data_IF_792696440479
#
_entry.id   IF_792696440479
#
_cell.length_a   1.000
_cell.length_b   1.000
_cell.length_c   1.000
_cell.angle_alpha   90.00
_cell.angle_beta   90.00
_cell.angle_gamma   90.00
#
_symmetry.space_group_name_H-M   'P 1'
#
loop_
_entity.id
_entity.type
_entity.pdbx_description
1 polymer ?
#
# COMPACT_ATOMS: atom_id res chain seq x y z
N UNK A 1 10.81 19.70 -15.21
CA UNK A 1 11.65 19.43 -14.16
C UNK A 1 11.65 19.04 -13.00
N UNK A 2 10.57 17.92 -13.19
CA UNK A 2 9.88 17.59 -11.60
C UNK A 2 10.85 15.89 -11.89
N UNK A 3 11.87 15.51 -12.66
CA UNK A 3 11.92 14.24 -13.10
C UNK A 3 13.25 13.76 -12.25
N UNK A 4 14.08 14.24 -11.91
CA UNK A 4 14.77 14.58 -10.74
C UNK A 4 15.47 14.54 -9.33
N UNK A 5 13.74 14.06 -8.72
CA UNK A 5 13.58 14.00 -7.86
C UNK A 5 14.68 12.84 -7.42
N UNK A 6 15.11 12.69 -5.85
CA UNK A 6 15.87 11.80 -5.63
C UNK A 6 14.76 9.91 -5.48
N UNK A 7 13.65 10.07 -5.82
CA UNK A 7 12.60 9.61 -5.63
C UNK A 7 12.62 8.20 -7.06
N UNK A 8 13.19 8.72 -7.97
CA UNK A 8 13.71 7.41 -8.88
C UNK A 8 14.42 6.95 -8.65
N UNK A 9 15.85 7.18 -7.73
CA UNK A 9 16.94 6.51 -7.04
C UNK A 9 16.00 4.84 -6.65
N UNK A 10 15.32 5.24 -6.15
CA UNK A 10 14.72 4.30 -5.40
C UNK A 10 13.52 3.50 -5.53
N UNK A 11 13.29 3.54 -6.83
CA UNK A 11 12.45 2.49 -7.92
C UNK A 11 12.89 0.97 -7.58
N UNK A 12 12.13 0.21 -7.31
CA UNK A 12 12.69 -1.20 -7.51
C UNK A 12 12.13 -2.25 -8.59
N UNK A 13 12.56 -3.53 -9.10
CA UNK A 13 12.77 -3.63 -10.00
C UNK A 13 11.48 -5.30 -9.92
N UNK A 14 10.63 -5.55 -10.40
CA UNK A 14 9.80 -6.88 -9.89
C UNK A 14 10.27 -7.78 -9.38
N UNK A 15 11.64 -8.09 -9.02
CA UNK A 15 11.93 -9.31 -8.51
C UNK A 15 12.45 -9.01 -7.13
N UNK A 16 12.38 -7.71 -6.74
CA UNK A 16 12.89 -7.22 -5.74
C UNK A 16 11.50 -7.22 -4.47
N UNK A 17 10.63 -6.71 -5.84
CA UNK A 17 9.26 -6.67 -4.82
C UNK A 17 8.77 -7.74 -4.21
N UNK A 18 9.12 -8.13 -5.40
CA UNK A 18 8.32 -10.17 -5.44
C UNK A 18 9.18 -10.74 -4.39
N UNK A 19 10.56 -10.19 -3.85
CA UNK A 19 11.27 -11.00 -3.11
C UNK A 19 10.86 -12.01 -1.31
N UNK A 20 10.96 -13.27 -1.40
CA UNK A 20 10.36 -13.53 -0.04
C UNK A 20 11.74 -13.73 0.77
N UNK A 21 11.46 -13.09 2.11
CA UNK A 21 12.64 -13.21 2.79
C UNK A 21 12.91 -15.24 2.77
N UNK A 22 14.09 -15.58 3.21
CA UNK A 22 14.72 -17.09 3.05
C UNK A 22 13.65 -17.29 4.59
N UNK A 23 13.92 -16.60 5.76
CA UNK A 23 13.34 -16.87 6.96
C UNK A 23 11.91 -17.36 6.65
N UNK A 24 10.91 -16.32 5.70
CA UNK A 24 9.74 -16.25 5.84
C UNK A 24 9.81 -17.76 4.90
N UNK A 25 10.08 -17.85 3.62
CA UNK A 25 10.61 -19.53 2.93
C UNK A 25 10.66 -20.54 3.77
N UNK A 26 11.49 -20.49 4.66
CA UNK A 26 11.65 -21.72 5.38
C UNK A 26 10.36 -22.31 6.83
N UNK A 27 9.68 -21.41 6.41
CA UNK A 27 8.32 -21.07 7.10
C UNK A 27 7.37 -21.41 5.96
N UNK A 28 7.54 -21.87 4.82
CA UNK A 28 6.43 -22.23 3.98
C UNK A 28 5.63 -21.23 3.53
N UNK A 29 6.03 -19.76 3.42
CA UNK A 29 5.54 -19.01 2.78
C UNK A 29 5.90 -18.59 1.43
N UNK A 30 4.73 -18.75 1.02
CA UNK A 30 4.76 -18.71 -0.96
C UNK A 30 4.67 -17.00 -1.41
N UNK A 31 5.27 -16.59 -2.55
CA UNK A 31 4.83 -15.06 -2.98
C UNK A 31 3.83 -15.20 -3.11
N UNK A 32 2.81 -15.55 -3.55
CA UNK A 32 1.49 -15.78 -3.71
C UNK A 32 1.19 -15.46 -2.04
N UNK A 33 1.35 -15.87 -0.94
CA UNK A 33 1.10 -16.11 0.39
C UNK A 33 1.24 -14.65 0.75
N UNK A 34 2.52 -14.19 0.52
CA UNK A 34 2.86 -12.50 0.90
C UNK A 34 2.26 -11.26 0.21
N UNK A 35 1.97 -12.36 -1.62
CA UNK A 35 0.95 -10.94 -2.53
C UNK A 35 0.00 -10.85 -1.40
N UNK A 36 -0.94 -11.77 -1.01
CA UNK A 36 -2.20 -11.60 -0.18
C UNK A 36 -2.19 -11.05 0.99
N UNK A 37 -1.16 -11.48 1.44
CA UNK A 37 -0.46 -10.53 2.94
C UNK A 37 -0.77 -8.82 2.62
N UNK A 38 0.07 -8.70 1.67
CA UNK A 38 0.53 -6.94 1.14
C UNK A 38 -1.38 -6.49 1.13
N UNK A 39 -1.73 -7.12 -0.11
CA UNK A 39 -3.30 -6.87 -0.03
C UNK A 39 -3.90 -6.37 1.00
N UNK A 40 -4.25 -7.88 2.10
CA UNK A 40 -4.93 -7.84 3.03
C UNK A 40 -4.60 -6.61 4.05
N UNK A 41 -3.52 -6.56 4.45
CA UNK A 41 -2.55 -5.11 5.05
C UNK A 41 -2.92 -4.26 4.69
N UNK A 42 -3.11 -3.70 3.56
CA UNK A 42 -3.40 -2.58 2.96
C UNK A 42 -4.98 -2.45 2.75
N UNK A 43 -5.96 -2.71 3.44
CA UNK A 43 -7.30 -3.09 3.60
C UNK A 43 -7.46 -2.60 4.77
N UNK A 44 -6.71 -3.45 5.73
CA UNK A 44 -6.37 -3.15 7.41
C UNK A 44 -5.93 -1.78 7.95
N UNK A 45 -4.93 -1.36 6.99
CA UNK A 45 -4.70 -0.16 7.03
C UNK A 45 -5.36 1.14 6.10
N UNK A 46 -5.75 0.98 6.03
CA UNK A 46 -7.23 1.98 5.40
C UNK A 46 -8.25 1.63 6.39
N UNK A 47 -8.92 0.60 6.62
CA UNK A 47 -9.76 0.86 7.49
C UNK A 47 -9.50 1.20 9.07
N UNK A 48 -7.55 1.03 9.09
CA UNK A 48 -7.30 1.79 10.62
C UNK A 48 -7.09 3.05 10.28
N UNK A 49 -7.03 3.96 9.25
CA UNK A 49 -6.77 5.01 9.01
C UNK A 49 -8.21 5.79 9.27
N UNK A 50 -9.32 5.30 8.18
CA UNK A 50 -10.66 5.19 8.58
C UNK A 50 -10.60 5.74 10.12
N UNK A 51 -10.71 4.97 11.10
CA UNK A 51 -11.19 4.96 12.01
C UNK A 51 -10.30 6.03 13.29
N UNK A 52 -9.32 6.27 12.54
CA UNK A 52 -8.25 7.05 13.36
C UNK A 52 -9.00 8.16 12.59
N UNK A 53 -9.38 8.57 11.68
CA UNK A 53 -9.99 10.19 11.04
C UNK A 53 -8.95 10.91 10.69
N UNK A 54 -7.97 10.09 9.84
CA UNK A 54 -6.79 10.38 8.74
C UNK A 54 -7.01 11.11 7.79
N UNK A 55 -6.48 11.60 7.37
CA UNK A 55 -6.44 11.75 5.94
C UNK A 55 -6.11 10.91 4.50
N UNK A 56 -6.25 10.67 3.55
CA UNK A 56 -5.62 9.64 2.85
C UNK A 56 -4.62 9.75 2.31
N UNK A 57 -3.67 10.85 2.21
CA UNK A 57 -2.54 10.82 2.13
C UNK A 57 -1.55 10.52 3.17
N UNK A 58 -2.38 10.05 4.14
CA UNK A 58 -1.20 9.61 5.59
C UNK A 58 -1.66 7.93 4.99
N UNK A 59 -2.68 7.58 5.01
CA UNK A 59 -3.07 6.41 4.64
C UNK A 59 -2.04 5.84 3.58
N UNK A 60 -2.08 6.53 2.31
CA UNK A 60 -1.06 6.13 1.28
C UNK A 60 0.41 6.08 1.55
N UNK A 61 0.59 7.30 2.61
CA UNK A 61 2.17 6.74 3.04
C UNK A 61 2.47 5.57 4.05
N UNK A 62 1.33 5.51 4.98
CA UNK A 62 1.62 3.82 6.23
C UNK A 62 1.55 2.80 4.74
N UNK A 63 0.61 2.92 4.15
CA UNK A 63 1.17 1.22 3.18
C UNK A 63 2.12 1.48 2.48
N UNK A 64 2.72 2.60 1.60
CA UNK A 64 4.00 2.80 1.10
C UNK A 64 5.13 2.08 1.84
N UNK A 65 5.19 2.50 2.92
CA UNK A 65 5.91 2.50 4.12
C UNK A 65 6.07 0.70 4.58
N UNK A 66 4.50 0.00 4.74
CA UNK A 66 4.68 -1.12 5.07
C UNK A 66 5.27 -1.46 3.81
N UNK A 67 4.92 -1.31 2.37
CA UNK A 67 5.29 -2.29 1.50
C UNK A 67 6.59 -1.83 1.43
N UNK A 68 7.30 -1.07 1.74
CA UNK A 68 8.85 -1.03 1.90
C UNK A 68 9.48 -1.64 2.29
N UNK A 69 9.33 -1.85 3.80
CA UNK A 69 9.78 -2.88 4.95
C UNK A 69 9.89 -3.88 4.19
N UNK A 70 8.89 -4.70 3.93
CA UNK A 70 8.46 -6.10 3.44
C UNK A 70 9.55 -6.50 2.24
N UNK A 71 10.38 -5.47 1.43
CA UNK A 71 11.04 -5.29 0.64
C UNK A 71 12.46 -5.92 1.17
N UNK A 72 12.34 -5.61 2.40
CA UNK A 72 13.70 -5.95 3.08
C UNK A 72 13.72 -6.77 4.32
N UNK A 73 13.13 -6.63 5.16
CA UNK A 73 12.32 -7.17 6.10
C UNK A 73 11.18 -8.59 6.17
N UNK A 74 11.82 -9.40 6.84
CA UNK A 74 10.42 -10.59 7.07
C UNK A 74 9.25 -10.56 7.65
N UNK A 75 8.13 -10.87 7.49
CA UNK A 75 7.06 -11.08 7.76
C UNK A 75 6.93 -11.83 9.41
N UNK A 76 7.88 -12.44 9.36
CA UNK A 76 8.69 -13.29 10.69
C UNK A 76 9.03 -12.33 11.54
N UNK A 77 10.08 -11.84 11.28
CA UNK A 77 11.06 -10.90 12.46
C UNK A 77 10.20 -9.56 12.28
N UNK A 78 9.30 -9.02 11.28
CA UNK A 78 8.24 -8.13 11.97
C UNK A 78 7.34 -8.11 11.30
N UNK A 79 6.36 -8.25 12.63
CA UNK A 79 4.97 -8.98 12.62
C UNK A 79 3.87 -7.52 11.99
N UNK A 80 3.89 -8.45 10.84
CA UNK A 80 2.16 -6.86 10.51
C UNK A 80 1.38 -7.05 11.08
N UNK A 81 1.01 -7.53 12.18
CA UNK A 81 -0.58 -7.04 13.03
C UNK A 81 0.21 -5.68 13.46
N UNK A 82 1.72 -5.71 13.70
CA UNK A 82 1.93 -4.38 14.73
C UNK A 82 2.72 -3.77 13.17
N UNK A 83 3.17 -4.33 12.99
CA UNK A 83 3.48 -2.49 11.57
C UNK A 83 3.11 -1.94 10.84
N UNK A 84 1.42 -2.68 10.46
CA UNK A 84 0.89 -1.80 9.94
C UNK A 84 0.16 -0.71 10.66
N UNK A 85 -0.57 -0.85 12.11
CA UNK A 85 -0.68 0.60 12.89
C UNK A 85 0.40 1.32 13.26
N UNK A 86 2.13 1.03 13.43
CA UNK A 86 2.98 1.82 13.60
C UNK A 86 3.14 2.36 12.30
N UNK A 87 3.24 1.98 11.41
CA UNK A 87 3.37 2.45 9.72
C UNK A 87 2.45 4.03 9.55
N UNK A 88 1.03 3.19 10.40
CA UNK A 88 0.30 4.29 10.16
C UNK A 88 0.34 5.80 11.24
N UNK A 89 1.39 5.26 12.50
CA UNK A 89 1.53 6.51 13.13
C UNK A 89 2.78 6.88 12.95
N UNK A 90 3.71 6.52 12.28
CA UNK A 90 5.07 6.72 12.03
C UNK A 90 4.57 8.01 10.84
N UNK A 91 3.69 7.97 9.63
CA UNK A 91 3.10 7.97 8.36
C UNK A 91 2.20 9.27 8.82
N UNK A 92 1.75 9.34 9.97
CA UNK A 92 1.13 10.82 10.44
C UNK A 92 2.02 11.57 10.78
N UNK A 93 3.58 11.65 11.57
CA UNK A 93 4.02 12.11 11.95
C UNK A 93 4.59 13.07 10.78
N UNK A 94 5.34 11.83 9.87
CA UNK A 94 5.73 12.51 8.49
C UNK A 94 5.18 13.46 7.63
N UNK A 95 3.63 13.36 7.71
CA UNK A 95 2.73 13.90 7.05
C UNK A 95 1.90 15.22 7.99
N UNK A 96 2.60 15.37 9.06
CA UNK A 96 2.41 16.57 9.89
C UNK A 96 1.25 16.48 10.15
N UNK A 97 0.54 15.85 10.62
CA UNK A 97 -0.96 14.45 11.19
C UNK A 97 -0.62 14.10 12.71
N UNK A 98 -1.53 14.67 13.50
CA UNK A 98 -1.05 14.37 14.81
C UNK A 98 -2.45 13.03 15.31
N UNK A 99 -1.59 12.27 15.13
CA UNK A 99 -2.24 10.32 16.09
C UNK A 99 -1.52 10.01 16.92
N UNK A 100 -2.28 9.88 18.05
CA UNK A 100 -1.87 9.25 19.32
C UNK A 100 -1.96 7.76 19.11
N UNK A 101 -0.57 7.14 19.28
CA UNK A 101 -0.20 5.59 20.19
C UNK A 101 -1.48 5.20 20.34
N UNK A 102 -1.84 5.51 21.66
CA UNK A 102 -3.17 5.03 22.35
C UNK A 102 -4.70 4.95 21.64
N UNK A 103 -4.93 6.17 20.85
CA UNK A 103 -5.66 5.49 19.78
C UNK A 103 -5.77 4.72 19.03
N UNK A 104 -4.55 4.18 18.12
CA UNK A 104 -4.67 3.23 17.37
C UNK A 104 -4.54 2.17 17.85
N UNK A 105 -3.98 1.95 19.04
CA UNK A 105 -4.31 0.80 19.91
C UNK A 105 -5.50 0.38 20.07
N UNK A 106 -6.76 1.69 20.39
CA UNK A 106 -8.33 1.49 20.04
C UNK A 106 -8.84 0.73 19.20
N UNK A 107 -8.52 1.86 18.27
CA UNK A 107 -8.73 1.47 16.28
C UNK A 107 -8.44 0.26 16.11
N UNK A 108 -7.25 -0.13 16.52
CA UNK A 108 -6.82 -2.06 16.36
C UNK A 108 -7.46 -2.67 17.26
N UNK A 109 -7.96 -2.97 18.80
CA UNK A 109 -9.30 -3.75 18.52
C UNK A 109 -10.58 -3.40 18.42
N UNK A 110 -11.13 -2.22 18.27
CA UNK A 110 -12.05 -1.85 17.36
C UNK A 110 -12.44 -2.79 15.99
N UNK A 111 -11.46 -3.02 15.21
CA UNK A 111 -11.22 -3.49 13.75
C UNK A 111 -10.84 -4.70 13.71
N UNK A 112 -10.69 -5.70 14.76
CA UNK A 112 -10.26 -6.90 14.78
C UNK A 112 -10.81 -7.87 14.31
N UNK A 113 -12.49 -8.00 14.89
CA UNK A 113 -13.41 -8.66 14.03
C UNK A 113 -13.76 -8.08 12.89
N UNK A 114 -13.48 -7.01 12.17
CA UNK A 114 -13.83 -6.66 10.51
C UNK A 114 -12.25 -8.05 9.90
N UNK A 115 -11.30 -8.17 10.89
CA UNK A 115 -9.91 -9.00 9.72
C UNK A 115 -9.69 -10.15 11.16
N UNK A 116 -10.83 -10.90 10.99
CA UNK A 116 -10.41 -11.77 11.89
C UNK A 116 -9.54 -12.93 11.30
N UNK A 117 -9.66 -12.83 9.78
CA UNK A 117 -8.66 -13.86 9.30
C UNK A 117 -7.24 -13.63 9.22
N UNK A 118 -6.91 -12.10 10.09
CA UNK A 118 -5.36 -11.71 10.36
C UNK A 118 -4.75 -12.10 11.64
N UNK A 119 -5.79 -12.84 12.29
CA UNK A 119 -5.75 -12.53 13.68
C UNK A 119 -5.95 -14.74 14.08
N UNK A 120 -5.20 -15.28 13.83
CA UNK A 120 -5.45 -16.79 13.98
C UNK A 120 -5.53 -17.16 15.52
N UNK A 121 -4.93 -16.47 16.32
CA UNK A 121 -5.10 -17.07 17.93
C UNK A 121 -6.04 -17.02 18.56
N UNK A 122 -6.91 -17.82 19.07
CA UNK A 122 -8.19 -17.96 19.80
C UNK A 122 -7.74 -16.69 21.11
N UNK A 123 -6.65 -16.80 21.35
CA UNK A 123 -6.43 -16.10 22.33
C UNK A 123 -6.39 -14.59 22.28
N UNK A 124 -7.05 -13.94 22.66
CA UNK A 124 -7.33 -12.23 22.69
C UNK A 124 -5.70 -11.40 23.02
N UNK A 125 -5.00 -11.81 23.72
CA UNK A 125 -4.13 -11.68 24.85
C UNK A 125 -2.62 -11.95 23.64
N UNK A 126 -2.63 -13.12 22.88
CA UNK A 126 -1.44 -13.39 21.71
C UNK A 126 -1.20 -12.20 20.91
N UNK A 127 -2.24 -11.29 20.47
CA UNK A 127 -2.02 -9.83 19.47
C UNK A 127 -2.65 -8.95 20.77
N UNK A 128 -2.41 -8.99 21.77
CA UNK A 128 -2.43 -7.34 21.84
C UNK A 128 -0.87 -6.70 22.22
N UNK A 129 -1.17 -5.89 21.55
CA UNK A 129 0.13 -4.70 21.50
C UNK A 129 -0.59 -3.23 22.32
N UNK A 130 0.33 -3.00 23.13
CA UNK A 130 0.26 -1.86 23.80
C UNK A 130 1.08 -0.59 23.27
N UNK A 131 0.83 0.67 23.89
CA UNK A 131 1.41 2.19 23.28
C UNK A 131 3.06 1.54 23.53
N UNK A 132 3.59 0.76 23.91
CA UNK A 132 5.12 0.89 24.17
C UNK A 132 5.28 -0.24 22.70
N UNK A 133 4.74 -1.31 22.29
CA UNK A 133 5.34 -1.91 21.18
C UNK A 133 5.21 -1.34 19.80
N UNK A 134 4.31 -0.23 20.17
CA UNK A 134 4.47 0.55 18.72
C UNK A 134 5.50 1.60 19.21
N UNK A 135 5.84 1.99 20.01
CA UNK A 135 7.08 3.36 20.08
C UNK A 135 8.13 2.67 19.81
N UNK A 136 8.12 1.02 20.53
CA UNK A 136 9.24 0.39 19.99
C UNK A 136 9.41 -0.17 18.65
N UNK A 137 8.47 -0.75 17.94
CA UNK A 137 8.55 -0.86 16.59
C UNK A 137 8.92 0.52 15.75
N UNK A 138 8.39 1.53 16.04
CA UNK A 138 8.37 2.48 15.20
C UNK A 138 10.12 3.31 14.84
N UNK A 139 10.79 2.91 15.85
CA UNK A 139 12.44 2.78 16.21
C UNK A 139 13.24 2.09 15.29
N UNK A 140 12.61 0.55 14.99
CA UNK A 140 12.84 -0.31 14.34
C UNK A 140 12.27 -0.08 12.39
N UNK A 141 11.10 0.48 12.53
CA UNK A 141 10.43 1.07 11.11
C UNK A 141 11.42 2.22 10.58
N UNK A 142 12.03 2.99 11.29
CA UNK A 142 12.96 4.06 10.73
C UNK A 142 13.97 3.68 10.46
N UNK A 143 14.85 2.94 11.20
CA UNK A 143 16.07 1.50 11.07
C UNK A 143 15.90 1.19 9.49
N UNK A 144 14.91 0.10 9.30
CA UNK A 144 14.46 -0.67 8.31
C UNK A 144 14.09 0.61 6.86
N UNK A 145 13.51 1.49 7.58
CA UNK A 145 13.04 2.51 5.66
C UNK A 145 14.51 3.49 5.71
N UNK A 146 15.70 3.22 6.00
CA UNK A 146 16.85 3.89 6.35
C UNK A 146 16.46 5.53 6.38
N UNK A 147 15.80 5.86 7.42
CA UNK A 147 14.69 7.20 7.59
C UNK A 147 14.62 7.85 6.55
N UNK A 148 14.16 7.48 4.90
CA UNK A 148 13.69 8.17 3.91
C UNK A 148 11.98 8.01 4.32
N UNK A 149 11.63 8.89 4.38
CA UNK A 149 10.20 8.98 4.85
C UNK A 149 9.49 9.97 3.78
N UNK A 150 10.07 10.79 3.04
CA UNK A 150 9.14 11.58 2.22
C UNK A 150 8.71 10.47 0.77
N UNK A 151 7.29 10.34 1.07
CA UNK A 151 6.44 9.91 -0.29
C UNK A 151 6.18 10.52 -1.17
N UNK A 152 6.13 10.63 -2.27
CA UNK A 152 5.67 11.46 -3.52
C UNK A 152 4.62 10.41 -3.77
N UNK A 153 3.19 10.91 -4.23
CA UNK A 153 1.66 10.19 -4.41
C UNK A 153 1.24 11.15 -5.72
N UNK A 154 0.67 9.82 -6.63
CA UNK A 154 0.08 9.92 -7.83
C UNK A 154 -1.14 11.11 -7.52
N UNK A 155 -1.42 11.78 -6.85
CA UNK A 155 -2.56 12.43 -6.20
C UNK A 155 -2.32 13.58 -6.66
N UNK A 156 -1.61 14.26 -6.46
CA UNK A 156 -0.67 15.39 -7.14
C UNK A 156 -0.79 15.75 -8.51
N UNK A 157 -0.20 14.95 -9.48
CA UNK A 157 0.12 14.70 -10.84
C UNK A 157 -1.25 14.11 -11.31
N UNK A 158 -2.32 13.66 -10.55
CA UNK A 158 -3.52 13.16 -11.46
C UNK A 158 -4.58 14.59 -11.50
N UNK A 159 -4.15 15.53 -10.09
CA UNK A 159 -5.15 16.42 -10.86
C UNK A 159 -4.94 17.61 -11.90
N UNK A 160 -3.44 17.61 -12.21
CA UNK A 160 -2.56 18.00 -12.87
C UNK A 160 -2.76 17.31 -14.46
N UNK A 161 -2.78 16.24 -15.04
CA UNK A 161 -3.01 15.90 -15.70
C UNK A 161 -4.91 15.44 -16.08
N UNK A 162 -5.50 15.47 -15.28
CA UNK A 162 -7.13 15.59 -15.47
C UNK A 162 -7.34 17.03 -16.21
N UNK A 163 -6.55 18.16 -15.57
CA UNK A 163 -6.87 19.78 -16.42
C UNK A 163 -6.15 19.73 -17.36
N UNK A 164 -4.90 19.33 -17.77
CA UNK A 164 -4.13 18.82 -18.89
C UNK A 164 -4.66 18.83 -19.94
N UNK A 165 -5.26 17.22 -19.73
CA UNK A 165 -6.03 16.41 -20.88
C UNK A 165 -7.51 16.72 -20.89
N UNK A 166 -7.77 17.74 -20.27
CA UNK A 166 -9.31 18.17 -20.38
C UNK A 166 -10.23 17.32 -20.55
N UNK A 167 -9.82 16.56 -19.04
CA UNK A 167 -10.50 15.32 -18.41
C UNK A 167 -12.14 15.94 -17.72
N UNK A 168 -13.56 15.22 -18.05
CA UNK A 168 -14.59 15.83 -17.59
C UNK A 168 -14.52 15.37 -16.01
N UNK A 169 -15.20 16.38 -15.05
CA UNK A 169 -15.04 16.41 -13.74
C UNK A 169 -15.74 15.11 -13.01
N UNK A 170 -16.26 14.45 -13.90
CA UNK A 170 -17.13 12.99 -13.07
C UNK A 170 -15.85 11.99 -13.31
N UNK A 171 -14.73 12.07 -14.16
CA UNK A 171 -13.65 11.65 -14.34
C UNK A 171 -13.21 11.40 -13.35
N UNK A 172 -12.99 12.37 -12.39
CA UNK A 172 -12.12 12.55 -11.49
C UNK A 172 -12.02 11.89 -10.57
N UNK A 173 -13.21 12.02 -9.96
CA UNK A 173 -13.51 10.80 -8.79
C UNK A 173 -13.38 9.40 -9.04
N UNK A 174 -13.94 8.85 -9.96
CA UNK A 174 -13.07 7.92 -10.96
C UNK A 174 -12.23 7.32 -10.94
N UNK A 175 -11.35 8.23 -11.39
CA UNK A 175 -9.51 7.95 -11.42
C UNK A 175 -8.90 8.16 -10.27
N UNK A 176 -9.23 8.97 -9.02
CA UNK A 176 -9.61 9.00 -7.58
C UNK A 176 -9.62 7.63 -7.06
N UNK A 177 -10.74 7.06 -7.14
CA UNK A 177 -10.35 5.76 -6.92
C UNK A 177 -9.65 5.01 -7.42
N UNK A 178 -9.28 4.98 -8.69
CA UNK A 178 -8.12 3.95 -8.68
C UNK A 178 -7.01 4.34 -8.54
N UNK A 179 -6.84 5.05 -7.98
CA UNK A 179 -5.27 5.75 -7.53
C UNK A 179 -4.92 4.99 -6.23
N UNK A 180 -6.62 5.19 -5.21
CA UNK A 180 -6.91 4.57 -4.19
C UNK A 180 -6.06 2.80 -4.49
N UNK A 181 -7.00 2.60 -5.40
CA UNK A 181 -7.16 1.11 -5.18
C UNK A 181 -5.26 0.85 -5.70
N UNK A 182 -4.77 1.79 -6.69
CA UNK A 182 -3.17 0.87 -7.19
C UNK A 182 -2.48 0.66 -5.79
N UNK A 183 -2.30 1.19 -4.71
CA UNK A 183 -2.17 0.91 -3.70
C UNK A 183 -2.30 -0.35 -2.74
N UNK A 184 -3.10 -1.35 -3.43
CA UNK A 184 -3.15 -2.24 -3.72
C UNK A 184 -1.54 -3.67 -3.53
N UNK A 185 -1.83 -2.64 -4.96
CA UNK A 185 -0.16 -3.83 -5.63
C UNK A 185 0.96 -2.86 -5.17
N UNK A 186 1.97 -3.47 -5.82
CA UNK A 186 3.19 -3.14 -5.39
C UNK A 186 3.71 -1.99 -6.33
N UNK A 187 2.75 -1.46 -6.97
CA UNK A 187 3.24 0.39 -7.96
C UNK A 187 3.85 1.08 -7.60
N UNK A 188 3.35 1.92 -6.37
CA UNK A 188 3.70 2.96 -5.94
C UNK A 188 5.57 2.74 -5.18
N UNK A 189 5.84 1.24 -5.60
CA UNK A 189 7.41 1.03 -5.44
C UNK A 189 8.46 0.97 -7.02
N UNK A 190 7.76 0.38 -7.90
CA UNK A 190 8.27 0.65 -8.83
C UNK A 190 8.34 1.23 -10.12
N UNK A 191 6.76 2.51 -10.03
CA UNK A 191 6.73 3.20 -10.61
C UNK A 191 7.00 4.58 -10.65
N UNK A 192 7.68 5.43 -10.87
CA UNK A 192 7.21 7.09 -10.81
C UNK A 192 5.61 7.52 -10.61
N UNK A 193 5.05 8.03 -9.54
CA UNK A 193 3.51 8.39 -9.34
C UNK A 193 2.84 9.41 -10.49
N UNK A 194 3.55 9.84 -11.45
CA UNK A 194 2.99 10.17 -12.25
C UNK A 194 2.52 9.53 -13.46
N UNK A 195 3.08 8.35 -13.65
CA UNK A 195 2.99 7.06 -14.39
C UNK A 195 2.10 6.03 -14.04
N UNK A 196 1.74 6.24 -12.69
CA UNK A 196 0.49 5.42 -12.29
C UNK A 196 -0.43 6.11 -12.43
N UNK A 197 -0.56 7.75 -12.10
CA UNK A 197 -1.99 8.96 -12.45
C UNK A 197 -2.48 8.12 -13.95
N UNK A 198 -1.27 8.34 -14.63
CA UNK A 198 -1.49 8.18 -16.51
C UNK A 198 -2.06 6.75 -16.80
N UNK A 199 -1.65 6.03 -15.78
CA UNK A 199 -2.27 4.79 -15.94
C UNK A 199 -3.74 4.49 -15.12
N UNK A 200 -4.19 5.41 -14.63
CA UNK A 200 -5.19 4.70 -14.02
C UNK A 200 -6.29 6.60 -14.79
N UNK A 201 -5.86 7.23 -15.59
CA UNK A 201 -6.77 8.33 -16.52
C UNK A 201 -6.73 7.52 -17.50
N UNK A 202 -5.81 6.12 -18.56
CA UNK A 202 -5.72 5.54 -19.09
C UNK A 202 -7.37 4.37 -18.73
N UNK A 203 -7.24 3.89 -17.86
CA UNK A 203 -8.39 2.72 -17.70
C UNK A 203 -9.73 3.75 -17.82
N UNK A 204 -9.38 4.51 -16.95
CA UNK A 204 -10.67 5.27 -17.04
C UNK A 204 -11.12 5.98 -18.25
N UNK A 205 -10.50 6.55 -19.27
CA UNK A 205 -10.97 6.75 -20.59
C UNK A 205 -11.01 5.81 -21.32
N UNK A 206 -10.82 4.72 -21.29
CA UNK A 206 -11.54 3.51 -22.02
C UNK A 206 -12.51 2.81 -21.26
N UNK A 207 -12.96 2.93 -20.20
CA UNK A 207 -14.18 2.52 -19.83
C UNK A 207 -15.12 3.53 -19.72
N UNK A 208 -14.81 4.97 -20.11
CA UNK A 208 -15.77 5.83 -20.58
C UNK A 208 -15.78 6.49 -21.61
N UNK A 209 -15.35 5.66 -22.43
CA UNK A 209 -15.12 5.88 -24.38
C UNK A 209 -14.42 6.92 -25.05
N UNK A 210 -13.80 7.18 -23.59
CA UNK A 210 -13.06 8.93 -24.13
C UNK A 210 -12.22 9.24 -24.89
N UNK A 211 -11.79 9.40 -26.04
CA UNK A 211 -10.88 9.61 -27.04
C UNK A 211 -9.42 10.62 -26.22
N UNK A 212 -8.43 9.78 -25.93
CA UNK A 212 -7.42 10.66 -25.61
C UNK A 212 -6.41 10.45 -26.19
N UNK A 213 -5.94 9.34 -27.14
CA UNK A 213 -4.53 9.03 -28.13
C UNK A 213 -4.00 10.60 -28.43
N UNK A 214 -4.18 11.45 -28.85
CA UNK A 214 -3.73 12.57 -29.42
C UNK A 214 -2.93 13.41 -27.88
N UNK A 215 -3.55 13.30 -26.64
CA UNK A 215 -3.48 13.63 -25.33
C UNK A 215 -2.27 12.54 -25.10
N UNK A 216 -1.92 11.35 -24.91
CA UNK A 216 -1.37 10.65 -25.06
C UNK A 216 0.19 10.54 -25.57
N UNK A 217 0.16 10.89 -27.20
CA UNK A 217 1.23 10.94 -27.83
C UNK A 217 1.73 12.35 -27.42
N UNK A 218 0.88 13.46 -27.39
CA UNK A 218 1.67 14.72 -26.74
C UNK A 218 2.65 14.79 -25.56
N UNK A 219 1.75 13.90 -24.70
CA UNK A 219 3.01 14.08 -23.42
C UNK A 219 4.45 13.04 -23.48
N UNK A 220 4.94 12.20 -24.71
CA UNK A 220 5.83 11.60 -24.73
C UNK A 220 6.24 10.76 -24.07
N UNK A 221 5.35 9.76 -23.76
CA UNK A 221 4.90 8.70 -22.76
C UNK A 221 4.80 7.08 -23.46
N UNK A 222 5.95 6.36 -22.71
CA UNK A 222 6.20 5.05 -23.37
C UNK A 222 4.74 4.32 -22.73
N UNK A 223 3.65 4.14 -23.67
CA UNK A 223 2.65 3.52 -23.41
C UNK A 223 2.13 2.34 -23.34
N UNK A 224 3.49 1.19 -23.67
CA UNK A 224 3.37 0.25 -23.02
C UNK A 224 3.69 -0.03 -21.58
N UNK A 225 4.84 0.58 -21.04
CA UNK A 225 4.07 1.25 -19.16
C UNK A 225 3.33 1.47 -18.79
N UNK A 226 2.37 2.39 -19.25
CA UNK A 226 1.19 2.68 -19.16
C UNK A 226 -0.17 1.60 -18.95
N UNK A 227 0.29 0.72 -20.23
CA UNK A 227 -0.44 -0.30 -20.17
C UNK A 227 -0.14 -1.60 -18.96
N UNK A 228 1.14 -1.87 -19.12
CA UNK A 228 1.58 -2.53 -18.03
C UNK A 228 1.09 -2.11 -16.52
N UNK A 229 1.60 -0.91 -15.87
CA UNK A 229 0.66 -0.39 -14.59
C UNK A 229 -0.94 -0.79 -15.09
N UNK A 230 -1.46 -0.25 -15.89
CA UNK A 230 -2.97 -0.50 -15.92
C UNK A 230 -3.29 -2.10 -15.96
N UNK A 231 -2.75 -2.49 -16.53
CA UNK A 231 -2.95 -4.43 -16.39
C UNK A 231 -2.85 -4.75 -14.79
N UNK A 232 -1.59 -4.47 -14.12
CA UNK A 232 -1.64 -4.88 -12.76
C UNK A 232 -2.41 -4.34 -12.19
N UNK A 233 -3.17 -3.04 -12.02
CA UNK A 233 -4.63 -2.37 -11.40
C UNK A 233 -6.24 -3.29 -11.72
N UNK A 234 -6.18 -4.03 -13.45
CA UNK A 234 -6.99 -4.63 -13.66
C UNK A 234 -6.81 -5.76 -13.47
N UNK A 235 -5.90 -6.47 -12.84
CA UNK A 235 -5.48 -7.99 -12.41
C UNK A 235 -5.83 -8.02 -10.70
N UNK A 236 -5.61 -6.82 -10.50
CA UNK A 236 -6.60 -6.74 -8.42
C UNK A 236 -7.64 -6.83 -8.86
N UNK A 237 -8.71 -6.35 -9.49
CA UNK A 237 -10.04 -6.29 -9.73
C UNK A 237 -10.46 -7.73 -10.10
N UNK A 238 -9.94 -8.18 -11.11
CA UNK A 238 -10.25 -9.71 -11.84
C UNK A 238 -10.06 -11.10 -10.73
N UNK A 239 -9.28 -10.85 -9.98
CA UNK A 239 -8.22 -11.57 -9.12
C UNK A 239 -8.15 -11.89 -7.81
N UNK A 240 -8.13 -10.62 -7.21
CA UNK A 240 -7.71 -10.18 -6.17
C UNK A 240 -9.13 -9.08 -4.97
N UNK A 241 -10.05 -8.80 -5.81
CA UNK A 241 -10.98 -8.51 -5.10
C UNK A 241 -11.73 -8.76 -3.97
N UNK A 242 -12.08 -10.24 -4.13
CA UNK A 242 -12.31 -11.32 -3.09
C UNK A 242 -11.62 -12.03 -2.48
N UNK A 243 -11.24 -11.92 -1.61
CA UNK A 243 -10.00 -12.69 -1.44
C UNK A 243 -10.83 -13.89 -0.36
N UNK A 244 -10.64 -14.65 -0.20
CA UNK A 244 -10.91 -15.61 0.85
C UNK A 244 -9.93 -15.78 1.83
N UNK A 245 -11.67 -15.36 2.89
CA UNK A 245 -10.45 -15.24 4.44
C UNK A 245 -9.65 -16.60 4.92
N UNK A 246 -9.63 -17.65 4.29
CA UNK A 246 -9.36 -18.63 4.49
C UNK A 246 -7.89 -19.34 4.54
N UNK A 247 -7.56 -18.48 2.90
CA UNK A 247 -6.47 -18.11 2.00
C UNK A 247 -5.75 -17.23 2.66
N UNK A 248 -6.09 -16.41 3.59
CA UNK A 248 -5.27 -15.09 4.41
C UNK A 248 -5.45 -15.60 5.53
N UNK A 249 -5.78 -16.55 6.19
CA UNK A 249 -5.90 -17.36 7.37
C UNK A 249 -4.36 -18.31 7.09
N UNK A 250 -4.57 -19.21 6.72
CA UNK A 250 -3.78 -20.31 6.20
C UNK A 250 -2.16 -19.14 5.48
N UNK A 251 -2.37 -18.05 5.10
CA UNK A 251 -0.93 -17.48 4.89
C UNK A 251 -0.26 -16.77 6.54
N UNK A 252 -1.19 -16.20 6.66
CA UNK A 252 -0.72 -15.86 8.27
C UNK A 252 -0.56 -16.60 9.38
N UNK A 253 -0.92 -17.88 9.40
CA UNK A 253 -0.73 -18.83 10.37
C UNK A 253 0.41 -19.83 10.25
N UNK A 254 1.40 -19.33 9.10
CA UNK A 254 2.75 -19.94 9.04
C UNK A 254 3.54 -18.88 9.65
N UNK A 255 3.51 -17.65 10.29
CA UNK A 255 3.86 -17.13 10.70
C UNK A 255 4.37 -17.16 12.42
N UNK A 256 5.38 -16.49 13.19
CA UNK A 256 5.24 -17.24 14.29
C UNK A 256 4.63 -16.43 15.33
N UNK A 257 3.93 -17.33 16.22
CA UNK A 257 3.02 -16.59 17.32
C UNK A 257 4.09 -16.35 18.64
N UNK A 258 3.40 -15.22 19.20
CA UNK A 258 4.12 -14.28 20.06
C UNK A 258 3.52 -15.02 21.43
N UNK A 259 4.52 -15.77 21.93
CA UNK A 259 4.52 -16.75 23.56
C UNK A 259 4.15 -15.88 24.33
#
# INVERSE_FOLDING_TARGET
>A
MLWECDCSKKLLDQEEVSHVAQTDAERGLTPEDVKLMKIQFSAYIKLLGYHAKVRQRVVATAIAYFRRIYTRKSFSEFDPRLVAPTCLYLASKAEESTVQAKLLVFCTKKIRATFACLFTSPDEKAHRYDVKDILEMEMRLLEALDYYLVIYHPYRPLIQLLQDGNMPTDMTQFTWSLVNDSYRTDLILMYPPFMIALACIYIASVLKEKDTRSWFEELRVDMNVIKNIAMEILDFYDNYREIPGERITAAVSKLPQRL
#
